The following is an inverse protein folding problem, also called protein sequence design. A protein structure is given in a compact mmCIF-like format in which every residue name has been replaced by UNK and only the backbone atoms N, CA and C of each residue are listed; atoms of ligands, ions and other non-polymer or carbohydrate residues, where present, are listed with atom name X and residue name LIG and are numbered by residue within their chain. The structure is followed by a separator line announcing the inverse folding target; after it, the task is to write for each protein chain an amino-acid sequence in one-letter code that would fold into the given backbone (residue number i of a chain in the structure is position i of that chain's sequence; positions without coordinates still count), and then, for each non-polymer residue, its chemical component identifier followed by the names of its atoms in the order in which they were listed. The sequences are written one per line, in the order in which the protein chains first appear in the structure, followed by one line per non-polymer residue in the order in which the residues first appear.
data_IF_680342870810
#
_entry.id   IF_680342870810
#
_cell.length_a   1.000
_cell.length_b   1.000
_cell.length_c   1.000
_cell.angle_alpha   90.00
_cell.angle_beta   90.00
_cell.angle_gamma   90.00
#
_symmetry.space_group_name_H-M   'P 1'
#
loop_
_entity.id
_entity.type
_entity.pdbx_description
1 polymer ?
#
# COMPACT_ATOMS: atom_id res chain seq x y z
N UNK A 1 18.41 -2.33 10.21
CA UNK A 1 17.74 -2.11 9.42
C UNK A 1 16.08 -1.02 9.77
N UNK A 2 16.42 -0.23 9.22
CA UNK A 2 14.94 0.39 9.36
C UNK A 2 14.00 0.51 8.23
N UNK A 3 13.53 -0.50 8.99
CA UNK A 3 11.64 -1.02 7.84
C UNK A 3 10.54 -0.27 8.95
N UNK A 4 10.93 0.13 9.88
CA UNK A 4 9.95 0.99 10.72
C UNK A 4 9.10 2.81 9.98
N UNK A 5 10.90 3.39 9.62
CA UNK A 5 10.78 4.51 8.96
C UNK A 5 10.64 4.25 7.86
N UNK A 6 10.55 2.84 6.79
CA UNK A 6 10.19 2.76 5.49
C UNK A 6 8.67 2.51 5.08
N UNK A 7 7.98 1.58 6.49
CA UNK A 7 6.51 1.27 6.41
C UNK A 7 6.13 2.72 6.86
N UNK A 8 6.71 3.55 7.70
CA UNK A 8 5.95 4.77 8.47
C UNK A 8 5.51 5.91 6.86
N UNK A 9 6.56 5.74 5.90
CA UNK A 9 6.52 6.59 4.69
C UNK A 9 5.73 5.76 3.93
N UNK A 10 5.27 4.30 3.56
CA UNK A 10 4.43 4.04 2.81
C UNK A 10 2.78 3.93 3.55
N UNK A 11 2.96 4.04 5.01
CA UNK A 11 1.46 4.27 5.55
C UNK A 11 0.47 5.45 5.20
N UNK A 12 1.90 6.69 5.06
CA UNK A 12 1.84 8.26 5.17
C UNK A 12 1.14 8.47 3.65
N UNK A 13 2.28 7.50 2.67
CA UNK A 13 1.65 7.36 1.28
C UNK A 13 0.50 6.73 0.61
N UNK A 14 -0.27 6.34 1.63
CA UNK A 14 -1.67 5.35 1.13
C UNK A 14 -3.11 5.87 2.14
N UNK A 15 -2.30 7.44 2.69
CA UNK A 15 -3.05 8.33 3.16
C UNK A 15 -4.13 7.84 4.59
N UNK A 16 -3.10 7.37 5.41
CA UNK A 16 -2.65 7.06 6.69
C UNK A 16 -3.72 6.05 7.13
N UNK A 17 -3.34 5.85 8.65
CA UNK A 17 -3.66 4.27 9.28
C UNK A 17 -5.75 4.31 9.31
N UNK A 18 -6.07 5.29 9.12
CA UNK A 18 -7.90 6.01 8.88
C UNK A 18 -7.87 5.13 7.30
N UNK A 19 -7.30 4.68 6.40
CA UNK A 19 -7.82 4.96 4.99
C UNK A 19 -6.87 3.29 4.89
N UNK A 20 -6.38 2.34 5.89
CA UNK A 20 -6.18 1.14 5.66
C UNK A 20 -6.92 -0.11 6.77
N UNK A 21 -7.82 -0.62 5.68
CA UNK A 21 -8.70 -1.81 5.97
C UNK A 21 -8.09 -3.06 7.13
N UNK A 22 -7.03 -3.40 5.58
CA UNK A 22 -6.51 -4.95 6.06
C UNK A 22 -5.06 -4.42 5.69
N UNK A 23 -4.03 -5.28 6.53
CA UNK A 23 -2.34 -5.49 6.28
C UNK A 23 -2.71 -7.04 5.53
N UNK A 24 -2.26 -8.07 4.64
CA UNK A 24 -1.54 -9.27 4.54
C UNK A 24 -0.01 -9.24 3.89
N UNK A 25 0.73 -10.03 4.54
CA UNK A 25 2.03 -9.97 4.14
C UNK A 25 1.99 -11.35 3.84
N UNK A 26 2.59 -11.96 2.40
CA UNK A 26 2.76 -12.92 2.32
C UNK A 26 4.69 -12.85 2.04
N UNK A 27 5.37 -13.89 2.13
CA UNK A 27 6.74 -14.07 1.62
C UNK A 27 7.65 -13.10 1.18
N UNK A 28 6.55 -12.70 0.10
CA UNK A 28 7.65 -11.53 -1.04
C UNK A 28 6.38 -10.57 -1.45
N UNK A 29 5.34 -10.47 -1.17
CA UNK A 29 4.09 -9.99 -1.67
C UNK A 29 3.43 -9.05 -0.32
N UNK A 30 2.91 -7.96 -0.32
CA UNK A 30 2.47 -6.85 0.74
C UNK A 30 0.93 -6.82 0.32
N UNK A 31 -0.04 -6.82 0.52
CA UNK A 31 -1.13 -6.63 -0.17
C UNK A 31 -2.24 -5.80 1.14
N UNK A 32 -2.31 -4.29 0.42
CA UNK A 32 -2.85 -3.58 1.55
C UNK A 32 -4.39 -3.45 0.59
N UNK A 33 -5.22 -3.30 1.91
CA UNK A 33 -6.99 -3.75 1.29
C UNK A 33 -7.73 -1.78 2.02
N UNK A 34 -7.77 -1.07 1.06
CA UNK A 34 -7.75 0.70 1.31
C UNK A 34 -9.66 0.33 1.36
N UNK A 35 -9.96 1.78 2.46
CA UNK A 35 -11.42 1.82 2.31
C UNK A 35 -11.72 2.93 1.32
N UNK A 36 -10.89 3.64 0.74
CA UNK A 36 -11.23 4.72 0.17
C UNK A 36 -10.04 5.01 -1.18
N UNK A 37 -10.00 5.27 -1.88
CA UNK A 37 -9.08 5.39 -2.92
C UNK A 37 -8.50 6.89 -3.23
N UNK A 38 -8.99 7.61 -2.36
CA UNK A 38 -9.18 9.27 -3.20
C UNK A 38 -7.11 9.62 -2.99
N UNK A 39 -6.70 9.58 -2.25
CA UNK A 39 -5.37 9.65 -2.04
C UNK A 39 -3.86 8.68 -1.88
N UNK A 40 -4.29 7.71 -2.37
CA UNK A 40 -2.90 6.64 -3.03
C UNK A 40 -2.49 6.80 -3.90
N UNK A 41 -0.94 7.44 -3.38
CA UNK A 41 0.17 8.36 -3.89
C UNK A 41 1.08 6.70 -4.84
N UNK A 42 0.54 6.31 -5.82
CA UNK A 42 1.48 5.42 -6.16
C UNK A 42 2.56 5.54 -6.81
N UNK A 43 2.75 6.64 -7.44
CA UNK A 43 3.82 6.98 -7.26
C UNK A 43 4.99 7.50 -6.47
N UNK A 44 4.91 7.73 -5.38
CA UNK A 44 6.14 8.30 -4.50
C UNK A 44 5.45 6.56 -3.83
N UNK A 45 5.41 5.55 -3.71
CA UNK A 45 5.49 4.38 -3.29
C UNK A 45 6.52 3.42 -4.17
N UNK A 46 6.63 3.61 -5.20
CA UNK A 46 7.38 3.28 -6.52
C UNK A 46 8.63 3.54 -6.46
N UNK A 47 8.74 5.06 -5.91
CA UNK A 47 10.23 5.61 -5.50
C UNK A 47 11.23 5.03 -4.24
N UNK A 48 10.15 4.24 -3.38
CA UNK A 48 10.85 3.59 -2.57
C UNK A 48 11.55 2.43 -3.27
N UNK A 49 12.52 2.70 -3.41
CA UNK A 49 13.56 1.31 -3.90
C UNK A 49 13.67 -0.05 -3.62
N UNK A 50 12.83 -0.12 -2.16
CA UNK A 50 12.52 -1.61 -2.15
C UNK A 50 11.24 -2.27 -2.45
N UNK A 51 10.30 -1.40 -3.30
CA UNK A 51 9.21 -1.88 -3.74
C UNK A 51 9.59 -2.31 -5.47
N UNK A 52 9.12 -3.20 -5.92
CA UNK A 52 9.71 -4.13 -6.73
C UNK A 52 8.20 -4.32 -8.26
N UNK A 53 6.87 -3.64 -7.49
CA UNK A 53 6.24 -4.11 -8.31
C UNK A 53 4.85 -3.26 -7.62
N UNK A 54 3.89 -2.46 -7.88
CA UNK A 54 2.50 -1.97 -7.37
C UNK A 54 1.57 -2.45 -8.20
N UNK A 55 0.73 -3.48 -7.76
CA UNK A 55 -0.66 -3.71 -8.41
C UNK A 55 -1.65 -2.80 -7.57
N UNK A 56 -2.59 -2.20 -8.29
CA UNK A 56 -4.04 -1.44 -8.01
C UNK A 56 -4.94 -2.81 -8.71
N UNK A 57 -5.16 -3.45 -7.80
CA UNK A 57 -6.63 -4.31 -8.13
C UNK A 57 -7.86 -3.41 -7.49
N UNK A 58 -8.68 -2.70 -8.73
CA UNK A 58 -10.40 -2.43 -8.31
C UNK A 58 -10.77 -3.75 -8.01
N UNK A 59 -11.58 -4.08 -6.71
CA UNK A 59 -12.95 -5.39 -7.18
C UNK A 59 -13.90 -5.14 -7.45
N UNK A 60 -14.34 -5.28 -9.17
CA UNK A 60 -14.99 -5.47 -9.59
C UNK A 60 -16.01 -6.63 -9.05
N UNK A 61 -16.62 -5.75 -8.37
CA UNK A 61 -17.66 -7.02 -7.88
C UNK A 61 -18.58 -7.53 -9.30
N UNK A 62 -18.22 -8.78 -9.53
CA UNK A 62 -18.87 -9.58 -10.55
C UNK A 62 -20.63 -9.63 -10.22
N UNK A 63 -21.16 -8.63 -11.13
CA UNK A 63 -22.87 -8.98 -10.53
C UNK A 63 -23.23 -10.75 -10.89
#
# INVERSE_FOLDING_TARGET
MNYKETAQKVLENVGGPGNVKNVYHCATRLRFTLNASGPVRMDELKKARRVSSACWGAARKSR
#
